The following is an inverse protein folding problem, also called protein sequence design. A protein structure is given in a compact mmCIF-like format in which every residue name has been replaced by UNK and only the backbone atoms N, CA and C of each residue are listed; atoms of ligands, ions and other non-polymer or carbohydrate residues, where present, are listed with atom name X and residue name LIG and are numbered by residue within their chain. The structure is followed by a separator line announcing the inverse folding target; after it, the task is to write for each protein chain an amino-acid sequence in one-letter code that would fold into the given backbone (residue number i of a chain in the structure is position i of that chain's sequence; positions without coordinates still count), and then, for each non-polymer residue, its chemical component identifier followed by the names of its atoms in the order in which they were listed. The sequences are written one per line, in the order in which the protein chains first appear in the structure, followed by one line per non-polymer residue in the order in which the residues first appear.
data_IF_140595554825
#
_entry.id   IF_140595554825
#
_cell.length_a   1.000
_cell.length_b   1.000
_cell.length_c   1.000
_cell.angle_alpha   90.00
_cell.angle_beta   90.00
_cell.angle_gamma   90.00
#
_symmetry.space_group_name_H-M   'P 1'
#
loop_
_entity.id
_entity.type
_entity.pdbx_description
1 polymer ?
#
# COMPACT_ATOMS: atom_id res chain seq x y z
N UNK A 1 17.84 -16.41 -20.21
CA UNK A 1 17.57 -15.84 -19.05
C UNK A 1 16.14 -15.71 -18.75
N UNK A 2 15.31 -16.31 -17.88
CA UNK A 2 14.01 -15.72 -17.36
C UNK A 2 14.03 -14.34 -16.62
N UNK A 3 13.30 -13.51 -16.51
CA UNK A 3 13.13 -12.07 -16.35
C UNK A 3 12.00 -12.44 -14.86
N UNK A 4 11.89 -12.41 -14.21
CA UNK A 4 10.67 -12.75 -13.04
C UNK A 4 10.20 -11.42 -13.38
N UNK A 5 9.23 -10.55 -13.36
CA UNK A 5 8.69 -8.90 -13.40
C UNK A 5 7.18 -9.57 -12.90
N UNK A 6 7.21 -8.22 -11.89
CA UNK A 6 5.75 -8.25 -11.78
C UNK A 6 4.45 -8.17 -13.03
N UNK A 7 3.55 -9.05 -12.77
CA UNK A 7 2.49 -9.36 -13.59
C UNK A 7 1.42 -8.09 -13.80
N UNK A 8 1.18 -7.13 -12.68
CA UNK A 8 0.51 -5.80 -12.39
C UNK A 8 1.24 -5.02 -11.77
N UNK A 9 0.86 -3.90 -11.62
CA UNK A 9 1.14 -2.76 -10.33
C UNK A 9 0.31 -3.40 -8.99
N UNK A 10 1.22 -3.05 -7.84
CA UNK A 10 0.73 -3.74 -6.84
C UNK A 10 0.83 -2.49 -5.92
N UNK A 11 -0.09 -1.92 -5.11
CA UNK A 11 -0.44 -0.96 -4.72
C UNK A 11 -1.56 -0.92 -3.00
N UNK A 12 -1.30 0.20 -2.51
CA UNK A 12 -2.63 0.48 -1.35
C UNK A 12 -3.69 1.22 -1.65
N UNK A 13 -4.78 1.07 -0.52
CA UNK A 13 -6.01 2.28 -0.70
C UNK A 13 -5.58 2.94 0.09
N UNK A 14 -5.49 4.27 -0.73
CA UNK A 14 -5.30 5.44 0.64
C UNK A 14 -6.35 6.31 0.59
N UNK A 15 -7.15 7.24 1.46
CA UNK A 15 -7.77 7.87 1.37
C UNK A 15 -8.86 8.40 0.05
N UNK A 16 -9.91 7.82 0.39
CA UNK A 16 -10.49 9.06 -1.11
C UNK A 16 -11.08 7.16 -2.09
N UNK A 17 -10.90 6.05 -1.73
CA UNK A 17 -10.81 4.75 -2.48
C UNK A 17 -9.69 5.09 -3.86
N UNK A 18 -8.32 5.64 -4.01
CA UNK A 18 -7.39 5.50 -4.64
C UNK A 18 -6.45 5.08 -4.79
N UNK A 19 -6.32 4.19 -5.33
CA UNK A 19 -5.30 3.06 -5.45
C UNK A 19 -3.71 4.00 -5.55
N UNK A 20 -3.41 4.00 -4.34
CA UNK A 20 -1.60 4.74 -4.57
C UNK A 20 -0.63 3.54 -5.33
N UNK A 21 -0.04 3.35 -6.29
CA UNK A 21 0.83 2.20 -7.01
C UNK A 21 1.95 2.46 -6.26
N UNK A 22 3.01 1.29 -5.87
CA UNK A 22 4.23 1.63 -4.93
C UNK A 22 4.71 0.76 -6.02
N UNK A 23 4.94 -0.45 -6.59
CA UNK A 23 5.83 -1.45 -7.69
C UNK A 23 4.29 -1.50 -8.70
N UNK A 24 5.25 -0.68 -9.83
CA UNK A 24 4.85 -0.78 -11.49
C UNK A 24 4.47 -2.26 -11.94
N UNK A 25 4.00 -2.31 -12.63
CA UNK A 25 3.56 -3.50 -14.16
C UNK A 25 5.27 -3.74 -13.94
N UNK A 26 5.82 -5.10 -14.68
CA UNK A 26 6.88 -4.76 -15.48
C UNK A 26 8.30 -4.70 -14.14
N UNK A 27 8.13 -4.73 -13.07
CA UNK A 27 9.00 -4.50 -11.84
C UNK A 27 10.20 -5.68 -11.68
N UNK A 28 11.18 -5.50 -12.12
CA UNK A 28 12.07 -6.58 -11.83
C UNK A 28 12.04 -6.99 -10.49
N UNK A 29 11.84 -8.19 -10.02
CA UNK A 29 12.02 -9.26 -8.46
C UNK A 29 13.66 -9.75 -8.81
N UNK A 30 13.99 -9.82 -7.34
CA UNK A 30 13.61 -9.17 -6.14
C UNK A 30 13.60 -7.48 -6.38
N UNK A 31 12.32 -6.96 -5.66
CA UNK A 31 12.54 -5.53 -5.24
C UNK A 31 11.97 -4.95 -4.24
N UNK A 32 12.85 -3.62 -3.19
CA UNK A 32 11.79 -3.78 -1.76
C UNK A 32 11.52 -1.96 -2.49
N UNK A 33 10.32 -2.24 -2.08
CA UNK A 33 9.49 -0.23 -2.22
C UNK A 33 8.94 0.16 -0.93
N UNK A 34 9.63 0.90 -0.03
CA UNK A 34 8.90 1.84 1.14
C UNK A 34 8.49 3.08 0.86
N UNK A 35 7.16 3.08 1.25
CA UNK A 35 6.36 4.75 1.46
C UNK A 35 5.78 5.09 3.11
N UNK A 36 5.97 6.34 2.85
CA UNK A 36 5.79 6.80 4.57
C UNK A 36 4.21 7.36 3.89
N UNK A 37 2.98 6.65 4.63
CA UNK A 37 1.80 7.20 5.07
C UNK A 37 1.69 7.85 6.27
N UNK A 38 0.54 8.50 6.46
CA UNK A 38 -0.46 8.80 7.91
C UNK A 38 -1.52 8.70 7.85
N UNK A 39 -2.16 8.97 9.31
CA UNK A 39 -3.46 8.67 9.75
C UNK A 39 -4.51 9.47 8.61
N UNK A 40 -5.43 9.48 8.44
CA UNK A 40 -6.42 9.78 7.76
C UNK A 40 -7.98 10.48 8.47
N UNK A 41 -7.63 10.89 9.94
CA UNK A 41 -8.16 10.94 10.46
C UNK A 41 -7.45 11.94 11.78
N UNK A 42 -8.20 12.43 12.75
CA UNK A 42 -7.63 12.78 14.19
C UNK A 42 -7.90 12.11 14.95
N UNK A 43 -7.12 11.66 15.69
CA UNK A 43 -7.01 10.60 16.87
C UNK A 43 -7.03 9.13 16.23
N UNK A 44 -6.87 9.28 15.36
CA UNK A 44 -6.79 7.96 14.79
C UNK A 44 -6.17 6.66 15.18
N UNK A 45 -6.11 5.82 15.97
CA UNK A 45 -6.01 4.53 17.15
C UNK A 45 -5.34 3.38 16.15
N UNK A 46 -5.87 3.31 15.00
CA UNK A 46 -5.84 1.85 13.69
C UNK A 46 -5.60 2.16 12.72
N UNK A 47 -5.12 2.32 11.72
CA UNK A 47 -4.56 2.40 10.25
C UNK A 47 -4.92 0.98 9.14
N UNK A 48 -6.14 1.29 8.79
CA UNK A 48 -6.43 -0.10 7.66
C UNK A 48 -5.87 0.21 6.33
N UNK A 49 -4.80 -0.74 6.24
CA UNK A 49 -3.87 -1.06 5.03
C UNK A 49 -4.57 -2.25 3.86
N UNK A 50 -5.12 -1.65 2.76
CA UNK A 50 -5.29 -2.53 1.97
C UNK A 50 -4.13 -2.22 0.71
N UNK A 51 -3.94 -4.31 0.60
CA UNK A 51 -3.21 -4.27 -0.66
C UNK A 51 -4.30 -4.19 -1.52
N UNK A 52 -3.56 -3.92 -2.68
CA UNK A 52 -4.27 -4.53 -4.58
C UNK A 52 -3.29 -4.06 -5.57
N UNK A 53 -3.92 -5.17 -6.24
CA UNK A 53 -2.83 -5.45 -7.83
C UNK A 53 -4.29 -4.86 -8.90
N UNK A 54 -3.97 -4.46 -9.52
CA UNK A 54 -4.30 -3.65 -10.59
C UNK A 54 -4.12 -2.36 -11.19
N UNK A 55 -4.29 -1.90 -12.24
CA UNK A 55 -4.01 -0.70 -13.27
C UNK A 55 -4.96 0.09 -13.14
N UNK A 56 -5.97 0.30 -12.59
CA UNK A 56 -7.18 1.03 -12.19
C UNK A 56 -7.04 2.09 -10.98
N UNK A 57 -7.29 3.02 -11.60
CA UNK A 57 -6.99 4.54 -10.38
C UNK A 57 -8.02 4.08 -9.54
N UNK A 58 -9.48 3.57 -9.32
CA UNK A 58 -9.88 3.64 -7.95
C UNK A 58 -9.71 2.26 -7.37
N UNK A 59 -9.67 2.24 -6.46
CA UNK A 59 -9.70 0.82 -5.31
C UNK A 59 -10.55 -0.41 -5.53
N UNK A 60 -11.76 0.68 -5.66
CA UNK A 60 -12.65 -1.19 -6.22
C UNK A 60 -12.78 -1.72 -7.34
N UNK A 61 -12.20 -0.69 -8.44
CA UNK A 61 -11.82 -2.04 -9.59
C UNK A 61 -10.40 -2.23 -10.31
N UNK A 62 -9.80 -2.47 -8.86
CA UNK A 62 -8.71 -3.53 -8.65
C UNK A 62 -8.63 -4.87 -8.29
N UNK A 63 -7.84 -5.51 -7.93
CA UNK A 63 -8.23 -6.88 -7.18
C UNK A 63 -7.55 -6.55 -5.79
N UNK A 64 -8.11 -6.83 -4.77
CA UNK A 64 -8.13 -6.98 -3.21
C UNK A 64 -7.22 -8.31 -3.00
N UNK A 65 -5.79 -7.68 -2.90
CA UNK A 65 -4.86 -9.15 -2.07
C UNK A 65 -4.86 -9.39 -0.77
N UNK A 66 -5.24 -8.12 -0.11
CA UNK A 66 -5.39 -8.67 1.54
C UNK A 66 -5.53 -7.46 2.25
N UNK A 67 -6.50 -7.01 3.33
CA UNK A 67 -6.24 -5.80 4.19
C UNK A 67 -5.87 -6.48 5.81
N UNK A 68 -4.89 -5.35 6.37
CA UNK A 68 -5.13 -5.57 7.47
C UNK A 68 -4.88 -4.24 7.88
N UNK A 69 -4.79 -4.35 9.64
CA UNK A 69 -5.41 -3.16 10.36
C UNK A 69 -4.04 -2.85 11.63
N UNK A 70 -3.85 -1.94 11.41
CA UNK A 70 -2.11 -1.70 12.54
C UNK A 70 -2.85 -1.04 13.47
N UNK A 71 -3.31 -1.64 14.47
CA UNK A 71 -3.92 -1.16 15.73
C UNK A 71 -1.99 -0.93 16.58
N UNK A 72 -2.41 0.24 17.65
CA UNK A 72 -1.51 0.79 18.69
C UNK A 72 -0.91 1.90 18.34
N UNK A 73 -1.54 2.37 17.60
CA UNK A 73 -1.27 3.83 16.95
C UNK A 73 -1.53 4.98 18.52
N UNK A 74 -0.83 5.71 18.40
CA UNK A 74 -0.69 6.52 19.75
C UNK A 74 -1.97 7.85 19.39
N UNK A 75 -3.04 8.13 20.04
CA UNK A 75 -3.92 9.00 19.71
C UNK A 75 -3.23 10.40 19.52
N UNK A 76 -3.18 11.12 18.17
CA UNK A 76 -2.27 12.02 17.23
C UNK A 76 -3.37 12.87 16.48
N UNK A 77 -3.39 14.13 16.30
CA UNK A 77 -3.62 14.92 14.86
C UNK A 77 -3.13 13.61 13.57
N UNK A 78 -4.44 14.05 12.37
CA UNK A 78 -4.09 14.05 11.10
C UNK A 78 -2.62 13.94 10.86
N UNK A 79 -1.88 13.37 10.19
CA UNK A 79 -0.51 13.64 10.29
C UNK A 79 0.85 13.74 10.78
N UNK A 80 0.21 13.13 11.71
CA UNK A 80 1.46 13.42 13.17
C UNK A 80 2.02 12.11 12.85
N UNK A 81 1.63 11.01 13.53
CA UNK A 81 1.92 9.14 12.51
C UNK A 81 2.15 9.22 11.55
N UNK A 82 3.75 8.39 11.32
CA UNK A 82 4.13 8.00 10.49
C UNK A 82 4.43 6.57 10.37
N UNK A 83 3.58 6.02 9.47
CA UNK A 83 3.42 4.56 9.19
C UNK A 83 4.05 4.56 7.61
N UNK A 84 5.17 3.95 7.71
CA UNK A 84 6.06 3.25 7.33
C UNK A 84 5.66 1.97 6.17
N UNK A 85 4.95 1.49 4.96
CA UNK A 85 4.95 0.71 4.10
C UNK A 85 5.74 -0.14 3.52
N UNK A 86 6.44 -0.82 3.80
CA UNK A 86 7.54 -1.79 3.17
C UNK A 86 6.76 -2.92 2.05
N UNK A 87 6.67 -2.95 0.94
CA UNK A 87 6.41 -3.64 -0.20
C UNK A 87 7.89 -4.30 -0.44
N UNK A 88 8.17 -5.66 0.18
CA UNK A 88 9.40 -6.81 -0.44
C UNK A 88 8.62 -7.74 -1.26
N UNK A 89 9.29 -7.54 -2.30
CA UNK A 89 9.44 -8.90 -3.64
C UNK A 89 10.24 -9.91 -3.33
N UNK A 90 10.43 -11.06 -3.46
CA UNK A 90 11.39 -12.31 -3.08
C UNK A 90 11.33 -12.89 -4.63
N UNK A 91 12.21 -13.57 -5.41
CA UNK A 91 12.39 -14.30 -6.00
C UNK A 91 12.05 -15.71 -6.19
#
# INVERSE_FOLDING_TARGET
MLLDVTPLTLGLETLGGVMTPLIQKNTTVPNTKAEVFSTAGDNQTQVEIHIMQGERPLARDNKSLGRFTLDGIPPAPRGVPQIEVSFDLDA
#
